data_IF_879657885528
#
_entry.id   IF_879657885528
#
_cell.length_a   1.000
_cell.length_b   1.000
_cell.length_c   1.000
_cell.angle_alpha   90.00
_cell.angle_beta   90.00
_cell.angle_gamma   90.00
#
_symmetry.space_group_name_H-M   'P 1'
#
loop_
_entity.id
_entity.type
_entity.pdbx_description
1 polymer ?
#
# COMPACT_ATOMS: atom_id res chain seq x y z
N UNK A 1 12.22 -14.30 -21.27
CA UNK A 1 11.52 -13.31 -21.28
C UNK A 1 13.09 -11.90 -21.24
N UNK A 2 12.25 -11.10 -21.84
CA UNK A 2 13.46 -9.73 -21.98
C UNK A 2 13.69 -8.90 -20.32
N UNK A 3 14.95 -8.75 -20.11
CA UNK A 3 15.30 -8.35 -18.74
C UNK A 3 14.75 -6.41 -18.82
N UNK A 4 13.82 -6.69 -17.83
CA UNK A 4 13.73 -4.93 -17.97
C UNK A 4 13.83 -4.88 -15.89
N UNK A 5 13.74 -3.25 -15.96
CA UNK A 5 14.09 -2.65 -14.30
C UNK A 5 12.81 -2.98 -13.94
N UNK A 6 12.93 -4.35 -12.54
CA UNK A 6 11.54 -4.19 -11.92
C UNK A 6 10.99 -3.70 -11.57
N UNK A 7 11.47 -2.04 -11.04
CA UNK A 7 10.85 -1.01 -10.30
C UNK A 7 9.72 -0.29 -10.73
N UNK A 8 9.76 -0.88 -12.41
CA UNK A 8 8.29 0.05 -13.20
C UNK A 8 7.58 -0.83 -13.05
N UNK A 9 7.41 -2.54 -12.73
CA UNK A 9 6.19 -2.75 -12.53
C UNK A 9 6.10 -3.91 -13.60
N UNK A 10 5.75 -3.32 -14.81
CA UNK A 10 5.95 -4.09 -16.02
C UNK A 10 6.51 -3.57 -17.08
N UNK A 11 7.09 -3.92 -18.49
CA UNK A 11 7.12 -2.98 -19.56
C UNK A 11 6.03 -2.41 -19.92
N UNK A 12 6.15 -0.92 -20.88
CA UNK A 12 4.52 -0.53 -21.22
C UNK A 12 4.30 -1.31 -22.80
N UNK A 13 4.96 -2.35 -23.15
CA UNK A 13 4.71 -3.13 -24.42
C UNK A 13 4.27 -4.69 -23.62
N UNK A 14 4.60 -4.87 -22.63
CA UNK A 14 3.92 -6.18 -21.90
C UNK A 14 2.29 -6.71 -22.35
N UNK A 15 2.23 -7.90 -22.64
CA UNK A 15 1.29 -8.55 -23.09
C UNK A 15 0.20 -9.19 -21.54
N UNK A 16 1.38 -8.96 -20.44
CA UNK A 16 0.82 -9.88 -19.18
C UNK A 16 -0.30 -9.49 -18.69
N UNK A 17 -1.64 -10.36 -18.55
CA UNK A 17 -2.28 -10.11 -18.09
C UNK A 17 -2.82 -10.22 -16.39
N UNK A 18 -3.67 -9.69 -15.72
CA UNK A 18 -4.19 -10.04 -14.44
C UNK A 18 -4.46 -11.28 -13.96
N UNK A 19 -4.87 -12.21 -14.99
CA UNK A 19 -4.66 -14.20 -14.64
C UNK A 19 -3.62 -14.77 -15.19
N UNK A 20 -2.75 -13.61 -16.21
CA UNK A 20 -1.55 -14.70 -16.63
C UNK A 20 -0.51 -13.98 -14.65
N UNK A 21 -0.96 -12.95 -14.07
CA UNK A 21 0.33 -12.35 -13.04
C UNK A 21 -0.27 -13.34 -11.91
N UNK A 22 -1.32 -13.87 -11.98
CA UNK A 22 -2.51 -14.95 -10.94
C UNK A 22 -1.64 -16.05 -11.67
N UNK A 23 -1.41 -16.49 -12.15
CA UNK A 23 -0.72 -17.88 -12.75
C UNK A 23 0.62 -18.01 -12.22
N UNK A 24 1.72 -17.01 -12.32
CA UNK A 24 3.17 -17.00 -12.10
C UNK A 24 2.84 -17.19 -10.48
N UNK A 25 1.79 -16.44 -9.89
CA UNK A 25 2.14 -15.89 -8.38
C UNK A 25 1.96 -17.65 -7.69
N UNK A 26 0.46 -18.24 -8.44
CA UNK A 26 0.22 -19.80 -8.19
C UNK A 26 0.81 -20.40 -8.48
N UNK A 27 1.95 -20.82 -9.31
CA UNK A 27 3.47 -21.10 -9.69
C UNK A 27 4.35 -21.18 -8.67
N UNK A 28 4.67 -20.01 -8.57
CA UNK A 28 5.39 -19.69 -7.13
C UNK A 28 5.25 -20.08 -5.87
N UNK A 29 4.19 -19.84 -5.65
CA UNK A 29 3.82 -20.15 -3.65
C UNK A 29 2.54 -20.82 -3.57
N UNK A 30 1.47 -21.19 -4.35
CA UNK A 30 0.23 -21.97 -4.39
C UNK A 30 -0.43 -21.15 -3.61
N UNK A 31 -0.41 -19.74 -4.07
CA UNK A 31 -1.25 -18.71 -2.94
C UNK A 31 -2.77 -19.24 -2.53
N UNK A 32 -3.22 -19.53 -3.37
CA UNK A 32 -4.45 -19.87 -3.52
C UNK A 32 -5.08 -21.74 -3.97
N UNK A 33 -3.91 -21.99 -3.56
CA UNK A 33 -3.92 -23.58 -3.20
C UNK A 33 -4.34 -23.75 -1.66
N UNK A 34 -5.12 -24.92 -1.21
CA UNK A 34 -4.89 -25.73 0.25
C UNK A 34 -3.42 -25.79 0.88
N UNK A 35 -3.56 -25.20 1.76
CA UNK A 35 -2.18 -25.82 2.45
C UNK A 35 -1.40 -27.17 2.30
N UNK A 36 -1.57 -28.10 2.40
CA UNK A 36 -2.06 -29.41 1.76
C UNK A 36 -1.21 -29.84 0.51
N UNK A 37 -1.69 -28.79 -0.38
CA UNK A 37 -1.72 -29.12 -1.51
C UNK A 37 -0.26 -28.37 -2.20
N UNK A 38 0.62 -27.05 -1.34
CA UNK A 38 1.38 -26.47 -1.82
C UNK A 38 2.71 -27.64 -1.55
N UNK A 39 3.60 -27.77 -2.43
CA UNK A 39 4.72 -28.10 -2.46
C UNK A 39 5.38 -27.44 -1.64
N UNK A 40 6.65 -28.44 -1.12
CA UNK A 40 7.66 -27.26 0.14
C UNK A 40 8.38 -26.13 -0.48
N UNK A 41 8.71 -26.12 -1.70
CA UNK A 41 9.15 -24.79 -2.59
C UNK A 41 8.13 -23.63 -2.46
N UNK A 42 6.79 -24.28 -2.92
CA UNK A 42 5.85 -23.23 -2.83
C UNK A 42 5.44 -22.62 -1.45
N UNK A 43 5.30 -23.20 -0.14
CA UNK A 43 5.30 -22.94 0.87
C UNK A 43 6.08 -21.84 1.42
N UNK A 44 8.23 -22.70 1.18
CA UNK A 44 8.57 -21.59 1.27
C UNK A 44 8.65 -20.03 1.11
N UNK A 45 8.72 -20.13 -0.26
CA UNK A 45 8.45 -18.45 -0.61
C UNK A 45 7.84 -17.90 -0.52
N UNK A 46 5.99 -18.39 -0.40
CA UNK A 46 5.21 -17.66 0.38
C UNK A 46 5.94 -17.09 1.38
N UNK A 47 6.00 -18.38 2.43
CA UNK A 47 6.27 -17.39 4.33
C UNK A 47 7.68 -16.71 3.83
N UNK A 48 8.55 -16.81 2.83
CA UNK A 48 9.95 -15.62 3.06
C UNK A 48 8.84 -14.53 2.30
N UNK A 49 8.72 -14.29 1.45
CA UNK A 49 7.70 -13.25 0.66
C UNK A 49 6.82 -12.50 1.67
N UNK A 50 5.54 -13.38 2.71
CA UNK A 50 4.78 -12.83 3.96
C UNK A 50 5.93 -11.85 4.84
N UNK A 51 6.90 -12.89 5.31
CA UNK A 51 7.40 -12.86 6.66
C UNK A 51 8.18 -10.99 5.69
N UNK A 52 9.22 -11.27 4.49
CA UNK A 52 9.55 -9.90 4.36
C UNK A 52 8.72 -8.42 4.39
N UNK A 53 7.85 -8.96 3.19
CA UNK A 53 6.78 -7.78 3.00
C UNK A 53 5.66 -7.31 3.95
N UNK A 54 5.51 -8.12 5.15
CA UNK A 54 4.15 -7.91 6.46
C UNK A 54 3.08 -8.02 5.43
N UNK A 55 2.55 -8.32 4.42
CA UNK A 55 1.52 -8.47 3.36
C UNK A 55 0.70 -9.63 4.23
N UNK A 56 -0.58 -9.99 4.59
CA UNK A 56 -1.26 -10.36 4.69
C UNK A 56 -1.66 -11.24 3.50
N UNK A 57 -1.65 -12.93 3.56
CA UNK A 57 -1.86 -14.03 2.22
C UNK A 57 -3.27 -13.72 1.62
N UNK A 58 -4.20 -13.34 2.68
CA UNK A 58 -5.09 -12.64 1.72
C UNK A 58 -5.45 -11.71 0.66
N UNK A 59 -3.88 -10.88 0.80
CA UNK A 59 -4.14 -9.85 -0.19
C UNK A 59 -3.40 -10.18 -1.14
N UNK A 60 -2.09 -10.66 -0.97
CA UNK A 60 -0.58 -11.38 -1.61
C UNK A 60 -0.81 -11.02 -3.20
N UNK A 61 -1.85 -11.08 -3.52
CA UNK A 61 -2.23 -10.99 -5.23
C UNK A 61 -2.24 -9.90 -5.59
N UNK A 62 -3.54 -9.19 -4.27
CA UNK A 62 -3.57 -7.84 -5.08
C UNK A 62 -2.37 -6.59 -4.83
N UNK A 63 -1.69 -6.84 -3.74
CA UNK A 63 -0.81 -5.98 -3.70
C UNK A 63 0.22 -6.43 -5.16
N UNK A 64 0.37 -7.46 -5.11
CA UNK A 64 1.21 -7.91 -6.44
C UNK A 64 0.81 -7.15 -7.67
N UNK A 65 -0.10 -7.17 -7.93
CA UNK A 65 -1.29 -6.40 -8.79
C UNK A 65 -0.84 -4.85 -8.98
N UNK A 66 -0.92 -4.31 -8.22
CA UNK A 66 -0.15 -3.14 -7.93
C UNK A 66 0.74 -2.74 -8.41
N UNK A 67 1.81 -3.52 -7.49
CA UNK A 67 3.05 -3.31 -7.69
C UNK A 67 3.41 -3.85 -8.93
N UNK A 68 2.29 -4.05 -10.15
CA UNK A 68 2.86 -5.15 -11.51
C UNK A 68 2.20 -3.86 -12.13
N UNK A 69 1.03 -3.74 -12.07
CA UNK A 69 0.25 -2.74 -13.28
C UNK A 69 -0.11 -1.17 -12.94
N UNK A 70 -0.38 -0.89 -11.43
CA UNK A 70 -0.19 0.62 -11.25
C UNK A 70 0.68 1.10 -11.31
N UNK A 71 2.34 0.47 -10.97
CA UNK A 71 3.85 1.09 -11.55
C UNK A 71 3.77 1.39 -12.13
N UNK A 72 3.54 0.27 -13.45
CA UNK A 72 3.87 0.52 -14.49
C UNK A 72 3.07 1.66 -14.99
N UNK A 73 1.52 2.25 -14.95
CA UNK A 73 0.52 3.30 -15.01
C UNK A 73 1.67 4.50 -14.75
N UNK A 74 2.03 4.41 -13.00
CA UNK A 74 2.29 5.54 -12.98
C UNK A 74 3.98 5.72 -13.48
N UNK A 75 4.93 5.04 -13.96
CA UNK A 75 6.12 5.39 -14.49
C UNK A 75 6.01 5.58 -15.86
N UNK A 76 4.96 4.66 -16.54
CA UNK A 76 4.68 5.08 -18.29
C UNK A 76 4.26 6.31 -18.55
N UNK A 77 2.77 6.72 -17.65
CA UNK A 77 1.38 7.66 -17.89
C UNK A 77 2.14 9.01 -17.52
N UNK A 78 3.08 9.05 -15.95
CA UNK A 78 2.90 9.92 -14.90
C UNK A 78 4.37 10.79 -15.21
N UNK A 79 5.14 9.67 -15.41
CA UNK A 79 6.23 9.65 -15.04
C UNK A 79 7.42 10.01 -16.39
N UNK A 80 6.70 9.52 -17.45
CA UNK A 80 7.87 9.50 -18.56
C UNK A 80 8.75 8.19 -18.75
N UNK A 81 8.55 7.25 -18.12
CA UNK A 81 9.26 6.29 -18.01
C UNK A 81 10.43 6.25 -17.01
N UNK A 82 10.36 7.70 -16.37
CA UNK A 82 11.70 7.64 -15.21
C UNK A 82 11.25 6.93 -14.17
N UNK A 83 11.81 6.77 -13.16
CA UNK A 83 12.31 5.73 -11.94
C UNK A 83 12.12 6.67 -10.88
N UNK A 84 10.87 6.78 -10.06
CA UNK A 84 10.44 7.22 -8.57
C UNK A 84 11.03 6.45 -7.61
N UNK A 85 11.23 5.53 -7.11
CA UNK A 85 11.23 4.38 -6.24
C UNK A 85 13.34 4.19 -5.89
N UNK A 86 12.97 4.24 -5.11
CA UNK A 86 14.03 3.75 -4.45
C UNK A 86 14.66 2.39 -3.09
N UNK A 87 15.33 1.73 -3.59
CA UNK A 87 15.44 0.20 -1.99
C UNK A 87 17.30 0.36 -1.68
N UNK A 88 17.51 1.29 -2.17
CA UNK A 88 18.98 1.52 -1.35
C UNK A 88 18.76 2.07 -0.18
N UNK A 89 19.81 1.05 1.05
CA UNK A 89 20.00 1.33 2.48
C UNK A 89 18.54 0.36 3.01
N UNK A 90 17.73 0.03 2.43
CA UNK A 90 16.83 -1.46 3.09
C UNK A 90 17.76 -2.13 3.45
N UNK A 91 17.52 -3.23 4.55
CA UNK A 91 17.59 -4.60 5.00
C UNK A 91 16.34 -5.00 4.87
N UNK A 92 16.35 -6.25 4.01
CA UNK A 92 15.11 -6.78 3.69
C UNK A 92 15.46 -8.02 5.00
N UNK A 93 14.96 -8.26 5.75
CA UNK A 93 14.28 -9.09 7.19
C UNK A 93 13.39 -10.30 7.47
N UNK A 94 13.85 -11.39 7.28
CA UNK A 94 12.53 -12.04 8.09
C UNK A 94 12.20 -13.61 7.00
N UNK A 95 13.33 -13.50 5.61
CA UNK A 95 12.94 -14.56 5.14
C UNK A 95 13.95 -15.65 5.76
N UNK A 96 13.92 -16.80 5.43
CA UNK A 96 14.74 -18.31 5.32
C UNK A 96 16.01 -18.03 5.36
N UNK A 97 16.43 -17.09 4.17
CA UNK A 97 17.94 -16.52 4.10
C UNK A 97 18.07 -14.97 3.80
N UNK A 98 18.18 -14.03 4.46
CA UNK A 98 18.05 -12.93 4.54
C UNK A 98 19.55 -12.66 3.71
N UNK A 99 20.69 -12.84 4.01
CA UNK A 99 22.13 -13.21 3.41
C UNK A 99 22.04 -13.18 2.04
N UNK A 100 21.22 -14.24 1.23
CA UNK A 100 21.15 -14.47 -0.24
C UNK A 100 20.19 -13.64 -0.42
N UNK A 101 19.14 -13.19 -0.10
CA UNK A 101 18.02 -12.38 -0.55
C UNK A 101 18.34 -10.90 -0.53
N UNK A 102 18.90 -10.15 0.11
CA UNK A 102 19.66 -8.71 0.21
C UNK A 102 21.11 -9.04 -0.63
N UNK A 103 21.29 -9.55 -1.00
CA UNK A 103 23.05 -10.30 -1.82
C UNK A 103 22.01 -10.21 -3.72
N UNK A 104 20.91 -10.83 -3.93
CA UNK A 104 20.37 -11.22 -5.09
C UNK A 104 19.36 -10.31 -5.28
N UNK A 105 19.06 -9.43 -4.34
CA UNK A 105 17.67 -8.27 -4.63
C UNK A 105 18.16 -7.16 -5.90
N UNK A 106 17.19 -6.82 -6.77
CA UNK A 106 17.70 -5.22 -7.52
C UNK A 106 18.17 -4.28 -6.99
N UNK A 107 19.11 -3.82 -6.79
CA UNK A 107 19.11 -1.93 -5.94
C UNK A 107 19.20 -0.88 -7.40
N UNK A 108 18.22 -0.44 -6.80
CA UNK A 108 17.78 0.94 -7.86
C UNK A 108 17.64 1.96 -7.19
N UNK A 109 18.11 3.52 -7.36
CA UNK A 109 17.95 4.86 -7.15
C UNK A 109 16.91 5.76 -7.73
N UNK A 110 16.06 6.27 -7.05
CA UNK A 110 15.22 6.82 -7.74
C UNK A 110 15.82 8.06 -8.51
N UNK A 111 15.26 8.68 -9.65
CA UNK A 111 15.58 9.68 -10.71
C UNK A 111 14.70 11.17 -9.63
N UNK A 112 15.82 11.72 -9.41
CA UNK A 112 15.49 13.16 -8.54
C UNK A 112 14.29 14.07 -8.77
N UNK A 113 14.15 13.57 -10.17
CA UNK A 113 13.45 14.63 -11.03
C UNK A 113 11.80 13.57 -10.96
N UNK A 114 12.04 12.31 -11.28
CA UNK A 114 10.43 11.65 -10.81
C UNK A 114 9.95 11.65 -9.71
N UNK A 115 11.10 11.53 -8.80
CA UNK A 115 10.63 11.49 -7.17
C UNK A 115 9.60 13.18 -6.92
N UNK A 116 10.30 13.79 -7.18
CA UNK A 116 10.03 15.28 -7.31
C UNK A 116 8.62 15.37 -7.76
N UNK A 117 8.39 15.25 -9.25
CA UNK A 117 7.11 15.09 -9.92
C UNK A 117 6.08 14.29 -9.37
N UNK A 118 6.72 12.90 -9.00
CA UNK A 118 5.31 12.09 -8.00
C UNK A 118 4.96 12.79 -6.58
N UNK A 119 5.91 13.54 -5.66
CA UNK A 119 5.38 13.94 -4.66
C UNK A 119 4.74 15.07 -4.83
N UNK A 120 4.95 15.81 -5.76
CA UNK A 120 4.13 17.01 -6.70
C UNK A 120 3.19 16.32 -5.86
N UNK A 121 2.49 15.91 -7.72
CA UNK A 121 1.37 15.06 -7.85
C UNK A 121 0.52 14.69 -6.89
N UNK A 122 0.92 13.96 -5.81
CA UNK A 122 0.52 13.01 -5.14
C UNK A 122 0.30 12.93 -3.44
N UNK A 123 1.45 14.07 -3.31
CA UNK A 123 1.90 14.17 -1.57
C UNK A 123 0.46 14.80 -1.50
N UNK A 124 -0.06 14.63 0.21
CA UNK A 124 -0.71 15.57 0.32
C UNK A 124 -0.04 16.66 1.02
N UNK A 125 -0.78 17.97 0.68
CA UNK A 125 -0.30 19.23 1.35
C UNK A 125 -0.82 19.55 2.81
N UNK A 126 -2.40 18.96 3.91
CA UNK A 126 -3.06 19.35 4.83
C UNK A 126 -3.75 20.36 4.97
N UNK A 127 -3.96 21.24 3.57
CA UNK A 127 -4.69 22.31 2.93
C UNK A 127 -5.88 22.04 3.54
N UNK A 128 -6.89 21.24 3.98
CA UNK A 128 -8.06 21.42 4.41
C UNK A 128 -8.44 22.39 5.35
N UNK A 129 -9.76 23.12 4.45
CA UNK A 129 -10.76 24.02 5.00
C UNK A 129 -11.69 24.08 5.96
N UNK A 130 -11.86 22.66 6.05
CA UNK A 130 -13.61 21.87 6.44
C UNK A 130 -12.98 21.11 8.01
N UNK A 131 -13.73 20.86 8.12
CA UNK A 131 -13.43 19.95 9.20
C UNK A 131 -13.68 18.04 8.60
N UNK A 132 -12.30 17.50 9.20
CA UNK A 132 -12.25 16.20 8.95
C UNK A 132 -12.97 15.17 9.65
N UNK A 133 -13.03 13.94 9.44
CA UNK A 133 -13.35 12.79 10.20
C UNK A 133 -12.57 11.36 9.33
N UNK A 134 -11.51 10.91 9.72
CA UNK A 134 -11.50 9.52 9.32
C UNK A 134 -11.80 8.05 10.40
N UNK A 135 -12.22 7.65 9.10
CA UNK A 135 -12.30 5.92 10.11
C UNK A 135 -11.80 4.81 9.65
N UNK A 136 -11.49 4.25 10.41
CA UNK A 136 -9.94 3.16 9.78
C UNK A 136 -9.94 2.12 10.76
N UNK A 137 -10.28 1.17 9.60
CA UNK A 137 -10.03 -0.74 10.18
C UNK A 137 -8.03 -0.53 10.62
N UNK A 138 -8.27 -1.13 11.86
CA UNK A 138 -6.81 -0.98 12.14
C UNK A 138 -6.13 -2.23 11.83
N UNK A 139 -6.75 -3.28 11.22
CA UNK A 139 -6.04 -4.53 10.46
C UNK A 139 -6.64 -4.68 9.31
N UNK A 140 -6.65 -3.38 8.30
CA UNK A 140 -6.55 -3.27 7.21
C UNK A 140 -5.96 -3.80 6.53
N UNK A 141 -5.87 -4.60 5.21
CA UNK A 141 -4.79 -5.54 4.70
C UNK A 141 -4.22 -4.68 3.80
N UNK A 142 -4.85 -3.16 2.55
CA UNK A 142 -4.56 -2.80 2.59
C UNK A 142 -3.83 -1.50 2.12
N UNK A 143 -4.74 -0.47 3.07
CA UNK A 143 -4.68 0.53 3.41
C UNK A 143 -3.79 0.92 5.02
N UNK A 144 -2.52 0.47 5.41
CA UNK A 144 -2.15 0.30 6.11
C UNK A 144 -2.57 1.48 7.31
N UNK A 145 -3.10 1.20 8.44
CA UNK A 145 -3.00 1.96 9.83
C UNK A 145 -2.17 3.21 9.75
N UNK A 146 -0.88 3.09 9.43
CA UNK A 146 0.16 3.84 9.50
C UNK A 146 -0.05 5.62 9.31
N UNK A 147 -1.01 5.31 7.61
CA UNK A 147 -1.54 6.11 6.51
C UNK A 147 -1.88 7.33 7.72
N UNK A 148 -2.91 6.99 8.39
CA UNK A 148 -3.23 7.73 9.67
C UNK A 148 -2.77 8.52 10.63
N UNK A 149 -1.55 7.73 10.88
CA UNK A 149 -0.63 8.90 11.28
C UNK A 149 -0.02 9.68 10.74
N UNK A 150 0.49 9.17 9.26
CA UNK A 150 1.25 10.16 8.27
C UNK A 150 0.33 11.47 7.92
N UNK A 151 -1.24 11.12 7.72
CA UNK A 151 -2.14 12.05 7.44
C UNK A 151 -2.08 13.00 9.11
N UNK A 152 -2.58 12.78 9.71
CA UNK A 152 -1.84 13.45 10.87
C UNK A 152 -1.26 14.24 10.57
N UNK A 153 0.36 14.09 10.83
CA UNK A 153 1.62 14.67 10.74
C UNK A 153 1.85 15.82 9.75
N UNK A 154 0.77 15.50 8.37
CA UNK A 154 0.66 16.13 7.69
C UNK A 154 0.26 17.53 8.10
N UNK A 155 -1.37 17.66 8.88
CA UNK A 155 -2.06 18.21 8.81
C UNK A 155 -1.57 19.25 10.05
N UNK A 156 -0.80 18.48 10.98
CA UNK A 156 -0.22 19.23 12.10
C UNK A 156 1.20 20.16 11.23
N UNK A 157 1.74 19.63 10.38
CA UNK A 157 2.57 20.68 9.70
C UNK A 157 2.46 21.91 8.98
N UNK A 158 1.15 21.75 8.81
CA UNK A 158 0.20 22.37 8.02
C UNK A 158 -0.79 23.42 9.31
N UNK A 159 -0.71 23.04 10.25
CA UNK A 159 -1.36 23.87 11.57
C UNK A 159 -2.79 23.74 11.25
N UNK A 160 -3.21 22.54 10.49
CA UNK A 160 -4.54 22.35 10.38
C UNK A 160 -5.04 21.06 11.18
N UNK A 161 -4.13 20.45 12.35
CA UNK A 161 -4.21 19.01 12.72
C UNK A 161 -5.74 18.92 13.94
N UNK A 162 -5.89 20.45 13.96
CA UNK A 162 -7.43 20.67 14.99
C UNK A 162 -8.98 20.49 14.01
N UNK A 163 -8.41 20.39 12.65
CA UNK A 163 -9.82 20.07 11.91
C UNK A 163 -9.90 18.50 11.53
N UNK A 164 -8.67 17.98 12.59
CA UNK A 164 -8.63 16.03 11.98
C UNK A 164 -9.62 15.71 13.63
N UNK A 165 -10.58 14.34 12.97
CA UNK A 165 -10.99 13.63 13.96
C UNK A 165 -10.62 12.26 13.36
N UNK A 166 -9.67 11.38 13.86
CA UNK A 166 -9.28 10.07 13.92
C UNK A 166 -10.46 8.91 14.06
N UNK A 167 -10.86 7.96 13.64
CA UNK A 167 -11.56 6.90 14.48
C UNK A 167 -11.34 5.70 13.94
N UNK A 168 -11.30 4.40 14.80
CA UNK A 168 -10.44 3.27 14.24
C UNK A 168 -11.47 2.33 14.82
N UNK A 169 -11.34 1.30 13.86
CA UNK A 169 -12.36 0.17 14.62
C UNK A 169 -11.51 -1.34 14.59
N UNK A 170 -12.00 -2.09 15.04
CA UNK A 170 -11.24 -3.91 14.64
C UNK A 170 -11.79 -4.65 13.62
N UNK A 171 -11.82 -3.81 12.99
CA UNK A 171 -12.43 -4.82 11.76
C UNK A 171 -10.83 -5.20 10.48
N UNK A 172 -11.23 -5.96 10.23
CA UNK A 172 -9.44 -6.87 9.11
C UNK A 172 -9.99 -6.19 7.56
N UNK A 173 -10.90 -5.60 7.00
CA UNK A 173 -11.87 -5.50 5.72
C UNK A 173 -10.91 -3.75 5.36
N UNK A 174 -10.86 -3.94 3.96
CA UNK A 174 -10.44 -2.57 3.25
C UNK A 174 -11.42 -2.32 2.69
N UNK A 175 -12.59 -2.68 2.01
CA UNK A 175 -13.42 -2.34 1.14
C UNK A 175 -14.96 -1.98 1.44
N UNK A 176 -15.22 -2.30 2.98
CA UNK A 176 -16.26 -2.12 3.47
C UNK A 176 -16.46 -2.09 4.84
N UNK A 177 -16.71 -1.37 5.63
CA UNK A 177 -16.57 -1.63 7.19
C UNK A 177 -18.20 -1.79 7.66
N UNK A 178 -18.50 -1.51 8.95
CA UNK A 178 -19.74 -1.39 9.13
C UNK A 178 -20.46 -0.57 9.01
N UNK A 179 -21.81 -0.58 8.31
CA UNK A 179 -22.62 0.46 8.72
C UNK A 179 -22.99 1.16 9.71
N UNK A 180 -23.10 0.77 10.89
CA UNK A 180 -23.06 1.12 12.06
C UNK A 180 -22.10 2.42 12.12
N UNK A 181 -20.87 1.93 12.06
CA UNK A 181 -19.42 2.99 12.05
C UNK A 181 -19.83 3.96 10.98
N UNK A 182 -19.93 3.80 10.07
CA UNK A 182 -20.37 4.71 8.59
C UNK A 182 -21.09 5.79 9.51
N UNK A 183 -22.62 5.20 10.19
CA UNK A 183 -23.56 6.03 10.48
C UNK A 183 -23.13 6.68 11.57
N UNK A 184 -22.58 6.12 12.52
CA UNK A 184 -22.29 7.01 13.53
C UNK A 184 -21.02 8.38 13.84
N UNK A 185 -19.94 8.05 12.35
CA UNK A 185 -19.00 9.03 11.74
C UNK A 185 -19.56 10.13 11.03
N UNK A 186 -20.62 9.99 10.00
CA UNK A 186 -21.47 10.69 9.45
C UNK A 186 -22.34 11.64 10.23
N UNK A 187 -22.61 11.05 11.18
CA UNK A 187 -23.63 12.06 12.28
C UNK A 187 -22.61 12.86 13.49
N UNK A 188 -21.57 12.69 13.66
CA UNK A 188 -20.83 12.91 14.20
C UNK A 188 -19.91 13.88 13.76
N UNK A 189 -19.93 13.71 11.96
CA UNK A 189 -18.89 15.17 11.16
C UNK A 189 -19.89 16.15 11.18
N UNK A 190 -21.32 15.48 10.73
CA UNK A 190 -22.28 16.34 10.29
C UNK A 190 -22.61 17.54 11.58
N UNK A 191 -22.90 17.05 13.01
CA UNK A 191 -22.34 17.93 14.12
C UNK A 191 -21.27 19.19 14.43
N UNK A 192 -20.39 18.47 14.01
CA UNK A 192 -19.42 19.21 14.41
C UNK A 192 -19.07 20.50 12.85
N UNK A 193 -19.04 20.00 11.75
CA UNK A 193 -19.66 20.81 11.13
C UNK A 193 -20.61 21.93 11.23
N UNK A 194 -21.71 21.73 11.98
CA UNK A 194 -22.94 22.53 12.09
C UNK A 194 -22.81 23.56 13.07
N UNK A 195 -22.10 22.86 14.24
CA UNK A 195 -22.06 23.28 15.55
C UNK A 195 -20.45 23.70 16.24
N UNK A 196 -19.51 23.51 14.74
CA UNK A 196 -18.49 23.93 15.21
C UNK A 196 -17.61 23.30 16.30
N UNK A 197 -18.19 22.24 17.18
CA UNK A 197 -17.92 21.52 18.18
C UNK A 197 -17.13 20.28 17.82
N UNK A 198 -15.70 20.15 18.06
CA UNK A 198 -14.78 19.09 17.83
C UNK A 198 -15.31 17.19 18.25
N UNK A 199 -15.69 16.41 17.55
CA UNK A 199 -16.44 15.80 18.34
C UNK A 199 -15.03 14.54 19.43
N UNK A 200 -14.70 13.90 20.38
CA UNK A 200 -13.81 13.05 20.49
C UNK A 200 -13.66 12.16 19.83
N UNK A 201 -12.36 11.73 19.62
CA UNK A 201 -12.22 10.13 18.82
C UNK A 201 -13.05 9.32 19.59
N UNK A 202 -13.08 7.85 18.81
CA UNK A 202 -13.58 6.75 19.04
C UNK A 202 -12.30 6.03 18.54
#
# INVERSE_FOLDING_TARGET
EPQYPLWQGLRPDSTMTSAGLSARLRECTGFDAEPAARTALQQRNLDDILAVTGIPERSLESHLRFATFTFRDIVSTRLEGRNPFSNRGVRYTGSHDDRALNAGVERFSADPGARRDLSWDSDLTGRVSLPVLTLHAIDDPTAFVEHEAAYRATLRGAGREHRLVQSFTRESEHSGLSNAEYANSIAALDRWARSGRKPTAR
#
